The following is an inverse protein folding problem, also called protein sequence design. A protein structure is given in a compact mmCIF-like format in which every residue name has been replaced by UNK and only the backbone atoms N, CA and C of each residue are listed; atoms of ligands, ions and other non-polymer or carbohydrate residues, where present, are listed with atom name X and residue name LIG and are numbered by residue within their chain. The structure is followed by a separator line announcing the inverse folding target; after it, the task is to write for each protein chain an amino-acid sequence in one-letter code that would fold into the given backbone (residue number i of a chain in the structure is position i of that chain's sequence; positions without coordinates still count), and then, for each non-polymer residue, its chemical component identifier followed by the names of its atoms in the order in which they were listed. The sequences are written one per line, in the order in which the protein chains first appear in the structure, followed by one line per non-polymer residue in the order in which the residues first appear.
data_IF_151916436810
#
_entry.id   IF_151916436810
#
_cell.length_a   1.000
_cell.length_b   1.000
_cell.length_c   1.000
_cell.angle_alpha   90.00
_cell.angle_beta   90.00
_cell.angle_gamma   90.00
#
_symmetry.space_group_name_H-M   'P 1'
#
loop_
_entity.id
_entity.type
_entity.pdbx_description
1 polymer ?
#
# COMPACT_ATOMS: atom_id res chain seq x y z
N UNK A 1 7.60 0.98 12.31
CA UNK A 1 8.53 1.59 12.42
C UNK A 1 8.21 3.23 12.33
N UNK A 2 7.85 3.82 11.11
CA UNK A 2 7.86 5.27 10.99
C UNK A 2 6.51 5.60 12.10
N UNK A 3 5.06 5.43 11.79
CA UNK A 3 4.01 5.69 12.71
C UNK A 3 4.59 5.68 14.22
N UNK A 4 4.78 4.21 14.43
CA UNK A 4 4.57 3.40 16.20
C UNK A 4 6.09 3.64 16.68
N UNK A 5 7.26 4.48 16.20
CA UNK A 5 8.33 3.93 17.15
C UNK A 5 9.18 5.49 16.56
N UNK A 6 9.41 5.74 15.37
CA UNK A 6 9.88 6.67 14.91
C UNK A 6 9.86 8.40 14.94
N UNK A 7 8.28 8.37 14.93
CA UNK A 7 7.26 9.55 14.97
C UNK A 7 6.96 9.73 16.59
N UNK A 8 7.05 8.57 17.51
CA UNK A 8 6.19 8.85 18.60
C UNK A 8 7.48 9.75 19.70
N UNK A 9 6.74 10.64 20.04
CA UNK A 9 7.49 11.05 21.26
C UNK A 9 7.31 10.75 22.36
N UNK A 10 8.63 10.87 23.27
CA UNK A 10 8.36 10.30 24.33
C UNK A 10 7.80 11.41 25.59
N UNK A 11 6.64 11.15 26.12
CA UNK A 11 6.63 12.15 27.70
C UNK A 11 7.50 11.91 28.90
N UNK A 12 7.29 13.16 29.45
CA UNK A 12 8.19 12.77 30.70
C UNK A 12 7.91 11.59 31.69
N UNK A 13 6.40 11.89 31.43
CA UNK A 13 6.05 9.96 32.18
C UNK A 13 6.21 8.64 32.10
N UNK A 14 6.83 8.63 30.69
CA UNK A 14 7.26 7.84 30.16
C UNK A 14 6.23 6.74 29.59
N UNK A 15 5.43 7.64 28.71
CA UNK A 15 4.14 6.96 27.45
C UNK A 15 4.56 7.54 26.79
N UNK A 16 4.37 6.35 25.66
CA UNK A 16 4.68 7.13 24.66
C UNK A 16 3.11 7.81 23.54
N UNK A 17 3.65 9.35 23.07
CA UNK A 17 2.74 9.79 22.48
C UNK A 17 2.93 10.37 20.92
N UNK A 18 1.44 9.76 20.20
CA UNK A 18 2.08 9.94 18.94
C UNK A 18 2.21 11.77 18.58
N UNK A 19 2.98 11.70 17.80
CA UNK A 19 3.23 13.18 16.98
C UNK A 19 2.31 13.10 16.09
N UNK A 20 1.48 14.58 15.72
CA UNK A 20 0.47 14.80 14.46
C UNK A 20 1.26 14.32 13.20
N UNK A 21 3.17 13.85 12.72
CA UNK A 21 3.25 13.54 12.13
C UNK A 21 2.91 11.91 11.94
N UNK A 22 3.32 11.17 13.15
CA UNK A 22 2.51 9.43 13.36
C UNK A 22 1.12 9.40 13.17
N UNK A 23 0.19 10.42 13.16
CA UNK A 23 -1.11 10.25 13.21
C UNK A 23 -1.28 10.11 11.42
N UNK A 24 -0.79 11.04 10.81
CA UNK A 24 -0.70 11.17 9.54
C UNK A 24 -0.16 10.73 8.48
N UNK A 25 0.83 10.13 9.21
CA UNK A 25 2.15 9.76 8.22
C UNK A 25 1.52 8.75 7.02
N UNK A 26 0.51 7.79 7.42
CA UNK A 26 0.01 7.11 5.73
C UNK A 26 -0.60 7.90 4.58
N UNK A 27 -1.27 8.59 5.40
CA UNK A 27 -2.29 9.96 4.32
C UNK A 27 -0.92 10.57 3.80
N UNK A 28 -0.38 11.17 4.72
CA UNK A 28 1.13 11.81 3.63
C UNK A 28 1.72 11.34 2.75
N UNK A 29 2.49 9.93 3.14
CA UNK A 29 2.81 8.98 2.48
C UNK A 29 2.27 8.93 1.21
N UNK A 30 0.71 8.64 1.27
CA UNK A 30 -0.24 8.13 0.57
C UNK A 30 -0.48 9.10 -0.64
N UNK A 31 -0.60 10.73 -0.48
CA UNK A 31 -0.43 12.06 -0.98
C UNK A 31 0.91 12.37 -1.52
N UNK A 32 2.28 12.16 -1.36
CA UNK A 32 3.26 12.52 -1.32
C UNK A 32 3.50 11.26 -2.62
N UNK A 33 3.41 10.13 -2.58
CA UNK A 33 3.53 9.10 -3.79
C UNK A 33 2.53 9.51 -5.17
N UNK A 34 1.43 9.51 -4.80
CA UNK A 34 0.10 9.79 -5.78
C UNK A 34 0.36 11.11 -6.86
N UNK A 35 0.19 12.16 -6.32
CA UNK A 35 0.09 13.75 -6.58
C UNK A 35 1.24 13.79 -7.69
N UNK A 36 2.43 13.46 -7.20
CA UNK A 36 3.80 14.06 -7.93
C UNK A 36 4.04 12.18 -9.50
N UNK A 37 3.35 11.31 -8.95
CA UNK A 37 3.26 10.61 -10.29
C UNK A 37 2.34 11.05 -11.16
N UNK A 38 1.22 11.28 -10.68
CA UNK A 38 0.21 11.68 -11.45
C UNK A 38 0.59 13.00 -12.27
N UNK A 39 0.77 14.39 -11.53
CA UNK A 39 1.54 15.40 -12.03
C UNK A 39 2.44 15.48 -13.20
N UNK A 40 3.43 14.58 -12.88
CA UNK A 40 4.82 14.47 -13.70
C UNK A 40 4.18 13.64 -14.90
N UNK A 41 3.38 12.35 -14.65
CA UNK A 41 2.75 11.88 -15.73
C UNK A 41 2.11 12.82 -16.59
N UNK A 42 1.21 13.33 -16.62
CA UNK A 42 0.67 14.44 -17.41
C UNK A 42 1.21 15.58 -17.89
N UNK A 43 2.52 15.81 -17.02
CA UNK A 43 3.30 16.91 -17.90
C UNK A 43 4.28 16.02 -19.01
N UNK A 44 4.74 14.86 -18.49
CA UNK A 44 5.38 13.88 -19.82
C UNK A 44 4.50 13.93 -20.66
N UNK A 45 3.31 13.76 -21.01
CA UNK A 45 2.23 14.04 -21.78
C UNK A 45 2.05 15.22 -22.93
N UNK A 46 2.18 16.26 -22.22
CA UNK A 46 1.84 17.40 -22.92
C UNK A 46 3.39 18.37 -23.16
N UNK A 47 4.18 18.17 -22.30
CA UNK A 47 5.67 18.32 -22.45
C UNK A 47 6.36 16.99 -22.88
N UNK A 48 6.47 17.27 -24.21
CA UNK A 48 7.65 16.05 -25.06
C UNK A 48 8.69 17.22 -24.82
N UNK A 49 9.44 16.39 -23.46
CA UNK A 49 10.68 16.63 -22.88
C UNK A 49 11.28 16.21 -23.92
N UNK A 50 12.63 17.13 -24.00
CA UNK A 50 13.33 17.22 -25.36
C UNK A 50 14.16 15.64 -25.25
N UNK A 51 13.94 14.86 -26.06
CA UNK A 51 14.26 13.16 -25.36
C UNK A 51 13.66 12.44 -25.73
N UNK A 52 14.37 11.18 -26.90
CA UNK A 52 13.72 10.10 -27.06
C UNK A 52 13.23 9.17 -25.87
N UNK A 53 12.03 8.43 -26.01
CA UNK A 53 11.91 7.20 -24.63
C UNK A 53 12.96 7.07 -24.53
N UNK A 54 14.18 6.10 -24.76
CA UNK A 54 15.05 5.47 -24.15
C UNK A 54 15.84 6.22 -23.33
N UNK A 55 16.37 7.72 -23.71
CA UNK A 55 16.87 8.68 -22.78
C UNK A 55 15.77 8.85 -21.77
N UNK A 56 14.81 9.39 -21.48
CA UNK A 56 13.69 9.16 -20.67
C UNK A 56 13.55 8.19 -19.40
N UNK A 57 13.59 7.06 -20.12
CA UNK A 57 13.38 5.91 -19.41
C UNK A 57 15.17 6.31 -18.45
N UNK A 58 15.85 5.98 -19.50
CA UNK A 58 17.39 5.52 -18.39
C UNK A 58 17.52 6.85 -17.64
N UNK A 59 17.43 8.07 -18.06
CA UNK A 59 17.09 9.52 -16.78
C UNK A 59 16.89 8.58 -15.24
N UNK A 60 15.03 8.51 -15.65
CA UNK A 60 14.44 8.06 -14.06
C UNK A 60 14.73 6.85 -13.86
N UNK A 61 15.41 6.16 -14.67
CA UNK A 61 15.73 4.87 -13.92
C UNK A 61 17.17 5.27 -12.99
N UNK A 62 18.06 6.25 -13.48
CA UNK A 62 19.22 6.73 -12.76
C UNK A 62 18.81 7.53 -11.39
N UNK A 63 17.54 8.60 -12.17
CA UNK A 63 17.37 9.47 -10.58
C UNK A 63 16.67 8.41 -9.26
N UNK A 64 16.18 7.40 -9.86
CA UNK A 64 15.35 6.38 -8.81
C UNK A 64 16.51 5.36 -7.86
N UNK A 65 17.75 5.22 -8.75
CA UNK A 65 18.69 4.47 -8.02
C UNK A 65 19.45 5.03 -7.10
N UNK A 66 19.55 6.90 -7.32
CA UNK A 66 19.90 7.36 -6.57
C UNK A 66 19.58 7.28 -5.26
N UNK A 67 18.25 7.93 -5.34
CA UNK A 67 17.15 7.75 -4.25
C UNK A 67 17.39 7.03 -3.59
N UNK A 68 17.19 5.88 -4.37
CA UNK A 68 16.94 4.62 -3.42
C UNK A 68 18.38 4.48 -2.40
N UNK A 69 19.79 4.48 -3.14
CA UNK A 69 20.87 4.93 -2.44
C UNK A 69 20.71 5.51 -1.11
N UNK A 70 20.63 6.74 -1.05
CA UNK A 70 20.22 8.09 -0.36
C UNK A 70 19.11 7.56 0.68
N UNK A 71 18.17 6.62 0.50
CA UNK A 71 17.10 6.29 1.36
C UNK A 71 18.21 5.08 2.23
N UNK A 72 18.69 4.29 1.40
CA UNK A 72 19.42 3.44 2.17
C UNK A 72 20.79 3.71 3.67
N UNK A 73 21.09 4.78 2.90
CA UNK A 73 22.39 5.42 3.46
C UNK A 73 21.53 6.35 4.69
N UNK A 74 20.26 6.82 4.63
CA UNK A 74 19.58 7.85 5.80
C UNK A 74 19.08 6.68 6.73
N UNK A 75 19.10 5.36 6.13
CA UNK A 75 18.55 4.46 7.69
C UNK A 75 19.68 4.11 8.48
N UNK A 76 21.06 4.32 8.26
CA UNK A 76 21.87 3.97 9.29
C UNK A 76 22.24 5.58 10.31
N UNK A 77 21.47 6.12 9.61
CA UNK A 77 21.80 7.59 10.25
C UNK A 77 20.86 7.72 11.55
N UNK A 78 21.50 8.04 12.52
CA UNK A 78 20.65 8.38 13.84
C UNK A 78 20.05 9.70 14.11
N UNK A 79 18.98 9.67 13.63
CA UNK A 79 18.13 11.13 13.68
C UNK A 79 16.91 11.26 14.63
N UNK A 80 17.35 10.25 16.02
CA UNK A 80 16.18 10.35 16.88
C UNK A 80 16.20 12.31 17.20
N UNK A 81 16.61 12.79 17.47
CA UNK A 81 16.59 13.93 18.25
C UNK A 81 15.93 15.35 16.97
N UNK A 82 15.28 14.95 15.85
CA UNK A 82 14.94 15.67 14.77
C UNK A 82 14.28 15.20 14.26
N UNK A 83 13.23 15.00 14.38
CA UNK A 83 12.04 14.10 14.26
C UNK A 83 11.25 14.65 12.75
N UNK A 84 10.91 16.55 13.32
CA UNK A 84 10.14 16.80 12.21
C UNK A 84 11.44 16.88 10.44
N UNK A 85 12.77 17.50 11.30
CA UNK A 85 13.48 16.87 10.01
C UNK A 85 13.43 15.84 9.03
N UNK A 86 13.62 14.90 9.18
CA UNK A 86 13.58 13.48 9.25
C UNK A 86 12.28 13.50 8.67
N UNK A 87 11.23 13.95 9.07
CA UNK A 87 9.81 13.79 8.03
C UNK A 87 9.92 14.33 6.53
N UNK A 88 10.59 15.51 6.77
CA UNK A 88 10.25 16.35 5.66
C UNK A 88 11.16 16.01 4.67
N UNK A 89 13.00 15.50 5.37
CA UNK A 89 13.79 14.81 4.54
C UNK A 89 13.13 13.73 3.64
N UNK A 90 12.57 12.40 4.15
CA UNK A 90 11.63 11.35 4.08
C UNK A 90 10.74 11.51 3.10
N UNK A 91 9.95 12.48 3.31
CA UNK A 91 8.78 13.09 2.18
C UNK A 91 8.95 13.43 0.87
N UNK A 92 10.02 14.48 0.94
CA UNK A 92 10.79 15.39 0.08
C UNK A 92 11.05 13.89 -1.06
N UNK A 93 12.33 12.84 -0.64
CA UNK A 93 12.46 11.68 -1.28
C UNK A 93 11.49 10.79 -1.64
N UNK A 94 10.33 10.72 -1.20
CA UNK A 94 9.25 10.39 -1.81
C UNK A 94 8.60 10.82 -2.96
N UNK A 95 8.57 12.19 -2.84
CA UNK A 95 8.19 12.40 -3.53
C UNK A 95 8.84 12.79 -4.91
N UNK A 96 10.57 13.34 -4.58
CA UNK A 96 11.22 12.32 -5.98
C UNK A 96 10.89 11.65 -6.78
N UNK A 97 10.97 10.29 -5.75
CA UNK A 97 11.27 9.21 -5.83
C UNK A 97 9.76 8.49 -6.88
N UNK A 98 8.31 9.22 -6.50
CA UNK A 98 7.39 8.94 -7.33
C UNK A 98 7.13 10.01 -8.42
N UNK A 99 7.34 10.95 -8.42
CA UNK A 99 8.01 11.53 -9.87
C UNK A 99 8.83 11.50 -10.79
N UNK A 100 9.59 10.64 -10.75
CA UNK A 100 10.86 9.90 -11.14
C UNK A 100 10.01 8.56 -11.96
N UNK A 101 9.36 7.73 -11.30
CA UNK A 101 8.56 6.77 -11.27
C UNK A 101 7.43 6.82 -12.74
N UNK A 102 7.00 8.12 -12.02
CA UNK A 102 5.39 8.93 -13.10
C UNK A 102 6.10 9.07 -14.30
N UNK A 103 7.48 9.56 -14.64
CA UNK A 103 8.22 9.56 -16.35
C UNK A 103 8.74 8.17 -16.65
N UNK A 104 9.20 6.86 -15.55
CA UNK A 104 9.37 6.13 -16.25
C UNK A 104 8.30 5.23 -16.51
N UNK A 105 7.27 4.76 -15.67
CA UNK A 105 6.15 4.44 -15.94
C UNK A 105 5.14 4.89 -17.47
N UNK A 106 5.05 5.79 -17.41
CA UNK A 106 4.21 6.66 -18.91
C UNK A 106 5.27 6.62 -20.12
N UNK A 107 6.99 6.63 -20.40
CA UNK A 107 7.12 6.43 -21.17
C UNK A 107 7.52 5.07 -21.59
N UNK A 108 7.42 4.09 -20.38
CA UNK A 108 7.87 2.72 -20.87
C UNK A 108 6.50 1.95 -21.37
N UNK A 109 5.65 2.38 -21.06
CA UNK A 109 4.03 2.19 -21.76
C UNK A 109 4.13 2.62 -23.26
N UNK A 110 4.55 4.38 -23.44
CA UNK A 110 4.79 4.58 -24.65
C UNK A 110 5.82 3.87 -25.31
N UNK A 111 6.52 3.04 -24.91
CA UNK A 111 7.71 2.53 -25.52
C UNK A 111 7.14 0.95 -25.89
N UNK A 112 6.39 0.67 -25.12
CA UNK A 112 6.08 -0.71 -25.62
C UNK A 112 4.86 -1.05 -26.51
N UNK A 113 3.71 0.14 -26.48
CA UNK A 113 2.78 0.71 -27.56
C UNK A 113 2.80 -0.18 -28.70
N UNK A 114 4.35 0.32 -29.28
CA UNK A 114 4.62 -0.34 -30.49
C UNK A 114 4.75 -1.65 -30.62
N UNK A 115 5.27 -2.23 -30.00
CA UNK A 115 5.27 -4.05 -29.97
C UNK A 115 4.17 -4.33 -30.17
N UNK A 116 4.29 -5.86 -30.46
CA UNK A 116 3.29 -6.85 -29.90
C UNK A 116 2.41 -6.64 -28.63
N UNK A 117 1.17 -7.10 -28.49
CA UNK A 117 0.13 -6.94 -27.14
C UNK A 117 0.74 -7.40 -26.02
N UNK A 118 1.26 -8.53 -25.80
CA UNK A 118 2.09 -9.53 -25.14
C UNK A 118 2.95 -8.70 -24.71
N UNK A 119 3.47 -7.61 -24.81
CA UNK A 119 5.00 -6.72 -24.26
C UNK A 119 4.15 -5.69 -23.48
N UNK A 120 3.49 -5.29 -23.52
CA UNK A 120 2.21 -4.33 -23.06
C UNK A 120 2.00 -5.19 -21.91
N UNK A 121 1.39 -6.19 -21.97
CA UNK A 121 0.81 -6.84 -20.66
C UNK A 121 2.37 -7.64 -20.14
N UNK A 122 3.05 -7.97 -20.04
CA UNK A 122 4.60 -8.28 -19.55
C UNK A 122 4.49 -7.04 -18.72
N UNK A 123 4.73 -5.85 -19.17
CA UNK A 123 4.76 -4.73 -18.06
C UNK A 123 3.84 -4.83 -16.69
N UNK A 124 2.70 -5.31 -17.25
CA UNK A 124 1.33 -5.01 -15.72
C UNK A 124 1.76 -6.52 -15.26
N UNK A 125 1.76 -7.71 -15.82
CA UNK A 125 2.02 -8.82 -15.44
C UNK A 125 3.45 -8.96 -14.32
N UNK A 126 4.57 -8.08 -14.58
CA UNK A 126 5.55 -7.83 -14.00
C UNK A 126 5.65 -6.92 -12.64
N UNK A 127 4.48 -5.99 -12.86
CA UNK A 127 4.04 -5.11 -11.89
C UNK A 127 2.98 -5.83 -10.43
N UNK A 128 2.09 -6.72 -10.91
CA UNK A 128 1.41 -7.24 -9.80
C UNK A 128 2.26 -8.86 -9.35
N UNK A 129 3.30 -9.32 -10.25
CA UNK A 129 4.48 -10.32 -9.68
C UNK A 129 4.82 -9.39 -8.17
N UNK A 130 5.47 -7.87 -8.98
CA UNK A 130 6.43 -7.47 -8.02
C UNK A 130 5.73 -7.16 -6.76
N UNK A 131 4.53 -6.79 -6.89
CA UNK A 131 3.54 -6.40 -5.78
C UNK A 131 2.88 -7.67 -5.14
N UNK A 132 3.43 -8.69 -5.51
CA UNK A 132 2.82 -10.00 -4.89
C UNK A 132 4.75 -10.32 -4.15
N UNK A 133 5.74 -10.20 -4.34
CA UNK A 133 6.79 -10.04 -4.11
C UNK A 133 7.10 -9.30 -2.85
N UNK A 134 6.49 -8.01 -3.43
CA UNK A 134 6.73 -7.06 -1.85
C UNK A 134 5.66 -7.42 -0.30
N UNK A 135 4.55 -8.06 -1.06
CA UNK A 135 3.39 -8.36 0.16
C UNK A 135 4.16 -9.51 1.27
N UNK A 136 5.13 -10.64 0.33
CA UNK A 136 5.58 -11.95 0.91
C UNK A 136 6.90 -11.29 1.84
N UNK A 137 7.31 -10.37 1.02
CA UNK A 137 8.91 -9.73 1.81
C UNK A 137 8.40 -8.76 3.01
N UNK A 138 7.15 -8.21 3.25
CA UNK A 138 6.08 -7.33 3.92
C UNK A 138 6.12 -8.53 5.34
N UNK A 139 4.96 -9.63 5.16
CA UNK A 139 4.66 -11.16 5.73
C UNK A 139 6.08 -11.05 6.41
N UNK A 140 6.91 -11.39 6.00
CA UNK A 140 8.21 -12.16 6.31
C UNK A 140 8.97 -11.22 7.01
N UNK A 141 8.85 -9.82 6.47
CA UNK A 141 9.47 -8.81 7.74
C UNK A 141 9.29 -9.07 8.70
N UNK A 142 7.18 -8.64 9.32
CA UNK A 142 6.70 -9.01 10.04
C UNK A 142 6.91 -9.97 11.24
N UNK A 143 6.98 -11.50 10.65
CA UNK A 143 7.20 -12.48 10.93
C UNK A 143 8.52 -12.41 11.95
N UNK A 144 9.18 -11.91 11.44
CA UNK A 144 11.08 -11.74 11.85
C UNK A 144 11.05 -10.76 12.97
N UNK A 145 10.17 -9.59 12.89
CA UNK A 145 10.04 -8.60 13.90
C UNK A 145 9.58 -9.21 15.04
N UNK A 146 8.64 -10.16 14.51
CA UNK A 146 7.83 -10.72 16.10
C UNK A 146 8.39 -11.10 16.81
N UNK A 147 9.63 -12.58 15.96
CA UNK A 147 10.02 -13.09 16.46
C UNK A 147 11.34 -13.02 17.51
N UNK A 148 11.85 -11.44 16.95
CA UNK A 148 12.87 -10.77 17.72
C UNK A 148 12.26 -9.86 18.83
N UNK A 149 11.12 -9.37 18.70
CA UNK A 149 10.46 -8.83 20.51
C UNK A 149 9.92 -9.71 21.23
N UNK A 150 9.67 -11.07 20.82
CA UNK A 150 9.30 -12.11 21.77
C UNK A 150 10.66 -12.63 22.61
N UNK A 151 11.60 -12.67 21.21
CA UNK A 151 12.78 -13.29 22.05
C UNK A 151 13.74 -12.07 22.96
N UNK A 152 13.27 -10.37 22.59
CA UNK A 152 13.43 -9.61 24.01
C UNK A 152 12.81 -9.69 25.02
N UNK A 153 11.58 -9.95 24.80
CA UNK A 153 10.82 -10.39 25.75
C UNK A 153 11.34 -11.57 26.74
N UNK A 154 11.45 -12.36 26.22
CA UNK A 154 12.05 -13.62 26.95
C UNK A 154 13.04 -13.08 28.26
N UNK A 155 14.10 -12.27 27.58
CA UNK A 155 15.32 -11.75 28.00
C UNK A 155 14.82 -11.02 28.99
N UNK A 156 14.19 -9.81 29.03
CA UNK A 156 13.85 -8.64 29.69
C UNK A 156 12.86 -9.26 30.99
N UNK A 157 12.12 -10.32 30.72
CA UNK A 157 11.28 -10.92 31.85
C UNK A 157 12.04 -11.73 32.79
N UNK A 158 13.38 -12.69 32.33
CA UNK A 158 14.55 -13.57 32.74
C UNK A 158 15.06 -12.18 33.65
N UNK A 159 15.70 -10.98 32.94
CA UNK A 159 16.53 -10.12 33.81
C UNK A 159 16.02 -9.44 34.75
N UNK A 160 14.00 -9.44 34.82
CA UNK A 160 13.27 -8.91 36.06
C UNK A 160 13.08 -9.83 36.84
N UNK A 161 12.72 -11.06 36.62
CA UNK A 161 12.83 -11.85 37.69
C UNK A 161 13.92 -12.02 38.41
N UNK A 162 15.28 -11.97 38.09
CA UNK A 162 16.90 -12.09 38.47
C UNK A 162 16.58 -10.39 38.94
N UNK A 163 16.71 -9.51 38.16
CA UNK A 163 16.79 -8.29 39.03
C UNK A 163 15.40 -7.90 40.09
N UNK A 164 14.25 -8.57 39.85
CA UNK A 164 13.05 -8.38 41.12
C UNK A 164 13.23 -9.36 42.32
N UNK A 165 14.31 -9.89 41.88
CA UNK A 165 14.98 -10.97 43.26
C UNK A 165 15.58 -9.84 43.90
N UNK A 166 16.43 -8.90 42.98
CA UNK A 166 17.65 -8.00 43.57
C UNK A 166 16.97 -6.84 44.28
N UNK A 167 16.05 -6.21 43.13
CA UNK A 167 15.08 -5.10 43.61
C UNK A 167 13.98 -5.56 44.86
N UNK A 168 13.59 -6.71 44.90
CA UNK A 168 12.60 -6.99 46.72
C UNK A 168 13.98 -6.33 47.49
N UNK A 169 15.09 -6.50 46.98
CA UNK A 169 16.05 -5.57 48.65
C UNK A 169 16.57 -4.11 48.34
N UNK A 170 16.21 -3.98 46.57
CA UNK A 170 16.70 -2.48 46.39
C UNK A 170 15.59 -1.52 45.88
N UNK A 171 14.36 -1.90 46.58
CA UNK A 171 12.88 -1.74 46.52
C UNK A 171 12.96 -0.42 47.86
N UNK A 172 13.83 -0.34 48.43
CA UNK A 172 13.66 0.90 49.42
C UNK A 172 14.53 2.12 48.75
N UNK A 173 14.96 2.31 47.74
CA UNK A 173 15.86 3.21 47.31
C UNK A 173 15.35 4.29 46.16
N UNK A 174 15.35 3.39 44.75
CA UNK A 174 15.18 4.17 43.38
C UNK A 174 14.50 3.32 42.22
N UNK A 175 13.39 4.22 41.77
CA UNK A 175 12.60 3.14 40.78
C UNK A 175 12.93 3.99 39.29
N UNK A 176 13.08 3.33 38.98
CA UNK A 176 12.77 3.95 36.97
C UNK A 176 12.80 2.35 36.24
N UNK A 177 11.72 1.95 35.74
CA UNK A 177 11.23 1.00 34.65
C UNK A 177 11.05 1.06 33.70
N UNK A 178 11.06 0.85 32.77
CA UNK A 178 10.70 0.90 31.23
C UNK A 178 9.66 -0.46 31.28
N UNK A 179 8.50 -0.25 30.99
CA UNK A 179 7.10 -0.68 31.26
C UNK A 179 6.72 -1.84 30.23
N UNK A 180 6.57 -2.68 30.61
CA UNK A 180 6.69 -4.11 30.02
C UNK A 180 5.01 -4.04 29.22
N UNK A 181 3.93 -3.28 29.55
CA UNK A 181 2.85 -2.81 29.41
C UNK A 181 3.20 -2.37 27.79
N UNK A 182 4.41 -1.84 27.28
CA UNK A 182 4.51 -0.80 26.15
C UNK A 182 5.02 -2.18 24.66
N UNK A 183 5.86 -3.10 25.28
CA UNK A 183 6.29 -4.50 24.46
C UNK A 183 4.99 -5.40 24.30
N UNK A 184 3.84 -5.41 25.45
CA UNK A 184 2.36 -6.00 24.67
C UNK A 184 1.74 -5.20 24.23
N UNK A 185 1.55 -3.71 23.80
CA UNK A 185 0.69 -3.33 23.08
C UNK A 185 1.04 -3.27 21.79
N UNK A 186 3.03 -3.39 21.73
CA UNK A 186 3.57 -3.69 20.14
C UNK A 186 3.43 -4.94 19.85
N UNK A 187 3.61 -5.64 20.50
CA UNK A 187 3.39 -7.28 19.79
C UNK A 187 2.00 -7.55 19.58
N UNK A 188 0.89 -7.53 20.55
CA UNK A 188 -0.62 -7.28 19.77
C UNK A 188 -0.71 -6.64 18.55
N UNK A 189 -0.31 -6.03 18.19
CA UNK A 189 -0.73 -4.25 17.16
C UNK A 189 -0.08 -5.76 15.82
N UNK A 190 1.03 -6.48 16.38
CA UNK A 190 1.65 -6.67 15.00
C UNK A 190 0.97 -7.96 14.71
N UNK A 191 0.03 -8.52 15.47
CA UNK A 191 -0.52 -10.00 15.35
C UNK A 191 -1.66 -9.54 14.33
N UNK A 192 -1.86 -8.57 14.25
CA UNK A 192 -3.03 -8.19 12.90
C UNK A 192 -2.03 -8.31 11.76
N UNK A 193 -1.76 -9.96 11.11
CA UNK A 193 -1.60 -10.08 9.91
C UNK A 193 -2.68 -9.74 8.96
N UNK A 194 -3.64 -9.65 9.51
CA UNK A 194 -5.00 -10.17 8.19
C UNK A 194 -4.52 -9.14 7.17
N UNK A 195 -4.45 -7.96 7.04
CA UNK A 195 -4.47 -6.88 6.19
C UNK A 195 -3.48 -6.84 5.50
N UNK A 196 -2.23 -7.21 5.46
CA UNK A 196 -0.95 -7.80 4.86
C UNK A 196 -1.40 -9.15 3.76
N UNK A 197 -1.90 -10.29 4.59
CA UNK A 197 -2.08 -11.07 3.43
C UNK A 197 -3.27 -11.09 2.86
N UNK A 198 -4.63 -10.74 3.38
CA UNK A 198 -6.04 -10.88 2.74
C UNK A 198 -5.77 -9.43 1.58
N UNK A 199 -5.59 -8.14 2.07
CA UNK A 199 -5.57 -7.06 1.44
C UNK A 199 -4.46 -6.72 0.34
N UNK A 200 -3.47 -7.21 0.65
CA UNK A 200 -2.21 -7.30 -0.42
C UNK A 200 -1.52 -8.43 -0.98
N UNK A 201 -1.51 -9.50 -0.28
CA UNK A 201 -0.96 -10.30 -0.76
C UNK A 201 -1.88 -11.34 -1.63
N UNK A 202 -2.77 -11.52 -1.01
CA UNK A 202 -4.19 -12.01 -2.07
C UNK A 202 -4.43 -11.57 -3.16
N UNK A 203 -4.55 -9.83 -3.38
CA UNK A 203 -4.85 -8.88 -4.37
C UNK A 203 -4.12 -9.00 -5.56
N UNK A 204 -2.93 -9.10 -4.99
CA UNK A 204 -1.67 -8.67 -5.44
C UNK A 204 -1.15 -10.46 -6.78
N UNK A 205 -1.83 -11.37 -5.65
CA UNK A 205 -1.41 -12.82 -6.60
C UNK A 205 -1.93 -13.07 -7.58
N UNK A 206 -3.54 -12.89 -7.58
CA UNK A 206 -4.27 -12.99 -8.10
C UNK A 206 -5.08 -12.06 -9.49
N UNK A 207 -4.46 -10.33 -9.30
CA UNK A 207 -4.04 -9.69 -10.54
C UNK A 207 -3.12 -10.20 -11.58
N UNK A 208 -1.78 -10.44 -10.27
CA UNK A 208 -1.09 -11.69 -10.87
C UNK A 208 -1.41 -12.52 -12.18
N UNK A 209 -2.43 -13.63 -11.71
CA UNK A 209 -2.93 -14.65 -12.13
C UNK A 209 -4.36 -13.83 -13.32
N UNK A 210 -4.69 -13.09 -12.87
CA UNK A 210 -5.59 -12.87 -14.28
C UNK A 210 -4.84 -11.79 -15.34
N UNK A 211 -3.80 -10.94 -14.84
CA UNK A 211 -3.01 -10.35 -15.82
C UNK A 211 -2.22 -11.65 -16.75
N UNK A 212 -1.78 -12.80 -16.36
CA UNK A 212 -1.19 -13.81 -16.97
C UNK A 212 -2.31 -14.72 -17.69
N UNK A 213 -3.50 -14.59 -17.67
CA UNK A 213 -4.32 -15.26 -18.32
C UNK A 213 -4.99 -14.66 -19.63
N UNK A 214 -4.68 -13.19 -19.53
CA UNK A 214 -4.82 -12.33 -20.49
C UNK A 214 -4.04 -12.49 -21.87
N UNK A 215 -2.75 -13.51 -21.48
CA UNK A 215 -1.84 -13.69 -22.80
C UNK A 215 -2.21 -15.01 -23.34
N UNK A 216 -3.54 -15.36 -23.00
CA UNK A 216 -4.02 -16.19 -23.32
C UNK A 216 -5.26 -16.06 -24.30
N UNK A 217 -6.31 -15.52 -23.60
CA UNK A 217 -7.38 -15.20 -23.89
C UNK A 217 -7.81 -13.96 -23.50
N UNK A 218 -7.84 -13.07 -25.12
CA UNK A 218 -8.44 -11.75 -24.80
C UNK A 218 -10.03 -11.41 -24.80
N UNK A 219 -10.58 -12.01 -24.37
CA UNK A 219 -11.81 -11.50 -24.38
C UNK A 219 -12.64 -10.37 -23.45
N UNK A 220 -13.36 -9.69 -23.05
CA UNK A 220 -14.34 -9.12 -24.28
C UNK A 220 -13.66 -8.22 -25.27
N UNK A 221 -14.19 -8.16 -26.76
CA UNK A 221 -13.18 -7.35 -27.80
C UNK A 221 -13.92 -6.00 -26.88
N UNK A 222 -12.68 -5.19 -27.60
CA UNK A 222 -12.39 -3.93 -27.33
C UNK A 222 -13.69 -2.80 -26.80
N UNK A 223 -14.61 -2.98 -27.47
CA UNK A 223 -16.18 -2.17 -27.40
C UNK A 223 -16.74 -2.62 -26.06
N UNK A 224 -16.45 -3.86 -25.81
CA UNK A 224 -17.39 -4.56 -25.09
C UNK A 224 -16.89 -4.59 -23.48
N UNK A 225 -15.51 -4.66 -23.69
CA UNK A 225 -15.00 -4.70 -22.40
C UNK A 225 -15.04 -4.12 -20.92
N UNK A 226 -15.94 -2.67 -21.74
CA UNK A 226 -16.23 -1.59 -20.37
C UNK A 226 -17.27 -2.50 -19.18
N UNK A 227 -18.37 -3.02 -20.11
CA UNK A 227 -19.36 -3.90 -19.12
C UNK A 227 -18.70 -4.76 -17.95
N UNK A 228 -18.11 -5.79 -18.67
CA UNK A 228 -17.80 -6.22 -17.16
C UNK A 228 -16.74 -5.31 -16.44
N UNK A 229 -16.32 -4.25 -16.32
CA UNK A 229 -15.24 -3.15 -16.18
C UNK A 229 -16.24 -2.47 -14.77
N UNK A 230 -17.46 -2.22 -15.80
CA UNK A 230 -18.35 -1.24 -15.09
C UNK A 230 -19.38 -2.41 -13.68
N UNK A 231 -19.67 -3.47 -14.19
CA UNK A 231 -20.19 -4.35 -13.31
C UNK A 231 -19.25 -4.83 -12.27
N UNK A 232 -17.70 -4.58 -12.19
CA UNK A 232 -17.40 -4.58 -11.11
C UNK A 232 -17.22 -3.61 -9.63
N UNK A 233 -18.13 -2.73 -10.05
CA UNK A 233 -18.28 -1.55 -9.25
C UNK A 233 -19.32 -2.04 -8.17
N UNK A 234 -20.52 -3.15 -8.80
CA UNK A 234 -21.47 -3.43 -7.67
C UNK A 234 -20.99 -4.53 -6.62
N UNK A 235 -19.75 -5.13 -6.68
CA UNK A 235 -18.78 -5.38 -5.93
C UNK A 235 -18.32 -4.94 -4.89
N UNK A 236 -18.16 -3.38 -4.62
CA UNK A 236 -17.56 -2.05 -3.68
C UNK A 236 -18.88 -2.80 -2.51
N UNK A 237 -20.07 -2.09 -3.19
CA UNK A 237 -21.00 -2.57 -1.65
C UNK A 237 -21.33 -3.38 -1.29
N UNK A 238 -21.15 -4.92 -1.98
CA UNK A 238 -20.99 -5.97 -1.39
C UNK A 238 -19.76 -5.93 -0.24
N UNK A 239 -18.44 -5.80 -0.77
CA UNK A 239 -17.27 -5.92 -0.10
C UNK A 239 -17.61 -4.85 1.68
N UNK A 240 -18.50 -4.18 1.27
CA UNK A 240 -18.71 -2.58 2.18
C UNK A 240 -19.96 -3.70 3.59
N UNK A 241 -20.60 -3.97 2.84
CA UNK A 241 -21.39 -5.02 4.31
C UNK A 241 -20.92 -6.62 4.70
N UNK A 242 -20.16 -6.83 4.21
CA UNK A 242 -19.36 -7.68 4.65
C UNK A 242 -18.83 -7.35 5.86
N UNK A 243 -18.25 -8.84 6.65
CA UNK A 243 -17.40 -8.03 8.05
C UNK A 243 -16.10 -6.94 8.39
N UNK A 244 -16.57 -6.23 8.01
CA UNK A 244 -16.11 -4.55 6.92
C UNK A 244 -15.94 -3.79 8.71
N UNK A 245 -15.44 -3.16 9.81
CA UNK A 245 -14.50 -2.04 10.52
C UNK A 245 -15.69 -2.63 11.71
N UNK A 246 -16.30 -3.28 12.07
CA UNK A 246 -17.14 -4.24 13.02
C UNK A 246 -17.03 -3.01 14.38
N UNK A 247 -16.19 -2.46 14.89
CA UNK A 247 -15.92 -1.75 16.04
C UNK A 247 -16.63 -0.18 15.48
N UNK A 248 -16.57 0.13 14.64
CA UNK A 248 -16.67 2.25 13.99
C UNK A 248 -17.93 1.96 13.11
N UNK A 249 -18.43 0.54 13.03
CA UNK A 249 -19.56 0.66 11.52
C UNK A 249 -20.87 1.25 12.57
N UNK A 250 -21.86 2.19 12.21
CA UNK A 250 -22.84 2.59 11.89
C UNK A 250 -23.83 1.40 11.29
N UNK A 251 -23.35 1.14 10.20
CA UNK A 251 -24.71 -0.15 9.24
C UNK A 251 -24.29 -1.30 9.73
N UNK A 252 -25.73 -2.29 9.54
CA UNK A 252 -25.71 -3.83 9.75
C UNK A 252 -24.93 -4.69 8.88
N UNK A 253 -24.61 -5.36 8.95
CA UNK A 253 -23.37 -6.64 8.60
C UNK A 253 -24.55 -7.45 7.82
N UNK A 254 -24.21 -7.35 6.28
CA UNK A 254 -25.15 -8.61 5.89
C UNK A 254 -24.34 -10.07 5.88
N UNK A 255 -23.42 -9.91 5.78
CA UNK A 255 -22.29 -11.07 5.27
C UNK A 255 -21.39 -11.29 6.27
N UNK A 256 -21.63 -12.08 7.50
CA UNK A 256 -20.60 -12.48 8.74
C UNK A 256 -19.67 -13.07 8.54
N UNK A 257 -20.01 -14.27 7.18
CA UNK A 257 -19.16 -15.02 7.14
C UNK A 257 -17.67 -14.56 6.05
N UNK A 258 -16.71 -14.95 6.72
CA UNK A 258 -15.30 -14.45 5.90
C UNK A 258 -15.16 -14.74 4.76
N UNK A 259 -15.35 -16.15 4.55
CA UNK A 259 -15.30 -16.57 3.37
C UNK A 259 -15.82 -15.65 2.20
N UNK A 260 -17.52 -15.48 1.96
CA UNK A 260 -17.91 -14.75 1.51
C UNK A 260 -16.77 -13.36 0.88
N UNK A 261 -16.16 -12.83 1.86
CA UNK A 261 -15.48 -11.39 1.70
C UNK A 261 -14.41 -12.15 1.11
N UNK A 262 -13.74 -13.52 1.09
CA UNK A 262 -12.43 -13.40 0.49
C UNK A 262 -13.23 -13.89 -1.13
N UNK A 263 -14.01 -14.69 -1.15
CA UNK A 263 -14.79 -15.29 -2.52
C UNK A 263 -14.50 -13.63 -3.61
N UNK A 264 -15.15 -12.47 -2.66
CA UNK A 264 -15.44 -11.48 -3.61
C UNK A 264 -14.41 -10.40 -3.67
N UNK A 265 -13.31 -10.84 -2.88
CA UNK A 265 -11.73 -10.38 -2.91
C UNK A 265 -11.15 -10.95 -4.22
N UNK A 266 -11.20 -12.13 -4.06
CA UNK A 266 -10.70 -13.40 -5.48
C UNK A 266 -11.21 -12.52 -6.66
N UNK A 267 -12.52 -12.53 -6.81
CA UNK A 267 -12.67 -12.35 -8.12
C UNK A 267 -12.65 -11.19 -8.30
N UNK A 268 -12.59 -9.93 -7.52
CA UNK A 268 -12.26 -8.04 -7.72
C UNK A 268 -10.97 -8.49 -8.13
N UNK A 269 -9.82 -9.34 -7.48
CA UNK A 269 -8.40 -9.18 -7.89
C UNK A 269 -8.44 -9.91 -9.33
N UNK A 270 -8.88 -11.03 -9.90
CA UNK A 270 -8.43 -11.55 -10.93
C UNK A 270 -9.06 -10.86 -12.07
N UNK A 271 -9.92 -10.41 -12.06
CA UNK A 271 -10.67 -9.68 -12.92
C UNK A 271 -9.68 -7.94 -12.98
N UNK A 272 -9.66 -7.33 -11.92
CA UNK A 272 -8.31 -6.43 -11.73
C UNK A 272 -7.32 -6.71 -13.37
N UNK A 273 -6.77 -7.60 -12.55
CA UNK A 273 -5.26 -8.09 -13.18
C UNK A 273 -5.88 -8.55 -14.97
N UNK A 274 -6.74 -9.06 -15.20
CA UNK A 274 -7.67 -9.22 -16.40
C UNK A 274 -7.87 -8.16 -17.27
N UNK A 275 -8.73 -7.23 -16.75
CA UNK A 275 -9.24 -6.15 -17.76
C UNK A 275 -8.18 -5.53 -17.86
N UNK A 276 -7.61 -5.32 -16.88
CA UNK A 276 -6.38 -3.81 -17.06
C UNK A 276 -5.35 -4.10 -17.80
N UNK A 277 -5.01 -5.63 -17.71
CA UNK A 277 -3.78 -6.12 -18.63
C UNK A 277 -4.90 -5.76 -20.57
N UNK A 278 -5.97 -6.57 -21.05
CA UNK A 278 -6.44 -6.36 -21.96
C UNK A 278 -6.87 -4.84 -22.18
N UNK A 279 -7.03 -4.05 -21.73
CA UNK A 279 -7.29 -2.46 -21.72
C UNK A 279 -6.40 -2.10 -22.29
N UNK A 280 -4.82 -2.08 -21.81
CA UNK A 280 -3.62 -1.69 -21.59
C UNK A 280 -3.32 -2.03 -23.39
N UNK A 281 -3.51 -3.30 -23.82
CA UNK A 281 -3.01 -4.44 -24.89
C UNK A 281 -3.88 -3.41 -25.77
N UNK A 282 -5.42 -3.18 -25.80
CA UNK A 282 -6.44 -2.84 -27.04
C UNK A 282 -5.49 -1.08 -26.96
N UNK A 283 -5.47 -0.12 -26.17
CA UNK A 283 -5.58 0.85 -26.49
C UNK A 283 -4.88 1.67 -27.46
N UNK A 284 -3.38 0.90 -27.43
CA UNK A 284 -2.26 1.32 -28.68
C UNK A 284 -2.73 0.92 -30.10
N UNK A 285 -3.16 0.09 -29.93
CA UNK A 285 -4.10 -0.28 -31.17
C UNK A 285 -5.52 -0.09 -32.06
N UNK A 286 -5.90 0.51 -31.39
CA UNK A 286 -6.99 1.43 -31.81
C UNK A 286 -6.87 3.03 -32.59
N UNK A 287 -5.27 3.05 -32.33
CA UNK A 287 -5.48 4.65 -32.92
C UNK A 287 -4.14 4.39 -34.09
N UNK A 288 -3.97 5.15 -35.11
CA UNK A 288 -3.28 5.01 -36.22
C UNK A 288 -1.54 4.64 -35.43
N UNK A 289 -0.88 3.63 -36.02
CA UNK A 289 0.61 3.42 -35.94
C UNK A 289 1.51 4.79 -35.38
N UNK A 290 1.46 6.00 -35.90
CA UNK A 290 2.04 6.95 -35.90
C UNK A 290 1.89 7.71 -34.43
N UNK A 291 0.42 7.13 -33.57
CA UNK A 291 -0.02 7.84 -32.15
C UNK A 291 -0.20 6.81 -31.23
N UNK A 292 0.27 5.21 -31.56
CA UNK A 292 0.10 4.47 -31.18
C UNK A 292 1.32 4.75 -29.42
N UNK A 293 2.48 5.30 -29.49
CA UNK A 293 3.00 5.40 -28.62
C UNK A 293 2.53 6.46 -27.44
N UNK A 294 2.11 7.56 -27.96
CA UNK A 294 1.37 8.80 -27.31
C UNK A 294 -0.18 7.75 -26.37
N UNK A 295 -0.70 7.01 -26.93
CA UNK A 295 -2.01 6.42 -26.82
C UNK A 295 -1.71 5.40 -25.65
N UNK A 296 -0.24 5.04 -25.66
CA UNK A 296 0.09 4.02 -24.31
C UNK A 296 -0.06 4.70 -23.48
N UNK A 297 1.34 6.28 -23.74
CA UNK A 297 1.62 7.03 -22.32
C UNK A 297 -0.20 7.65 -21.78
N UNK A 298 -1.10 7.51 -22.64
CA UNK A 298 -2.47 8.26 -22.59
C UNK A 298 -3.09 7.07 -21.13
N UNK A 299 -3.01 5.89 -22.15
CA UNK A 299 -3.57 4.18 -20.76
C UNK A 299 -2.65 4.30 -19.24
N UNK A 300 -1.72 4.59 -19.80
CA UNK A 300 -1.01 4.71 -18.24
C UNK A 300 -1.25 5.73 -17.72
N UNK A 301 -0.96 7.36 -17.65
CA UNK A 301 -2.11 8.59 -17.20
C UNK A 301 -3.32 7.77 -16.53
N UNK A 302 -4.02 7.39 -17.45
CA UNK A 302 -5.61 7.14 -16.71
C UNK A 302 -5.63 5.78 -16.12
N UNK A 303 -4.83 5.12 -16.09
CA UNK A 303 -4.30 4.17 -15.24
C UNK A 303 -3.94 4.26 -13.63
N UNK A 304 -2.64 5.64 -13.34
CA UNK A 304 -2.12 5.94 -12.65
C UNK A 304 -3.69 6.85 -11.60
N UNK A 305 -4.18 7.60 -12.97
CA UNK A 305 -5.36 8.37 -12.22
C UNK A 305 -6.37 7.55 -11.59
N UNK A 306 -6.97 6.18 -11.92
CA UNK A 306 -8.02 5.50 -11.37
C UNK A 306 -7.26 5.09 -10.19
N UNK A 307 -5.88 4.98 -9.58
CA UNK A 307 -5.51 3.99 -8.83
C UNK A 307 -5.35 5.28 -7.60
N UNK A 308 -5.28 6.46 -7.82
CA UNK A 308 -5.46 7.74 -7.24
C UNK A 308 -7.15 8.46 -6.52
N UNK A 309 -7.58 8.22 -7.74
CA UNK A 309 -9.01 7.93 -7.47
C UNK A 309 -9.64 7.30 -6.54
N UNK A 310 -9.20 5.83 -6.26
CA UNK A 310 -9.48 5.04 -5.47
C UNK A 310 -9.05 4.85 -4.57
N UNK A 311 -7.75 5.50 -4.25
CA UNK A 311 -7.06 5.94 -3.24
C UNK A 311 -8.08 7.15 -2.06
N UNK A 312 -8.63 8.45 -2.95
CA UNK A 312 -9.53 9.05 -2.12
C UNK A 312 -10.89 8.74 -1.55
N UNK A 313 -11.49 7.58 -2.98
CA UNK A 313 -12.34 6.95 -2.70
C UNK A 313 -12.04 5.97 -1.44
N UNK A 314 -11.59 5.90 -0.91
CA UNK A 314 -11.60 5.12 0.31
C UNK A 314 -11.33 5.55 1.41
N UNK A 315 -11.62 6.96 1.73
CA UNK A 315 -11.33 7.50 2.51
C UNK A 315 -13.06 8.09 2.74
N UNK A 316 -13.78 7.82 1.40
CA UNK A 316 -15.48 8.18 1.53
C UNK A 316 -15.94 7.05 1.55
N UNK A 317 -15.23 5.77 1.81
CA UNK A 317 -16.15 4.42 2.15
C UNK A 317 -15.74 4.50 3.71
N UNK A 318 -14.78 4.29 4.29
CA UNK A 318 -14.46 4.81 5.67
C UNK A 318 -15.16 5.62 6.05
N UNK A 319 -15.45 6.96 5.70
CA UNK A 319 -16.50 8.15 6.25
C UNK A 319 -18.15 7.37 6.25
N UNK A 320 -18.32 7.05 5.20
CA UNK A 320 -19.63 6.30 4.99
C UNK A 320 -19.90 5.26 6.11
N UNK A 321 -19.17 4.16 6.13
CA UNK A 321 -19.19 2.80 6.82
C UNK A 321 -19.54 3.29 8.40
N UNK A 322 -18.70 4.54 8.78
CA UNK A 322 -18.44 4.65 10.22
C UNK A 322 -19.58 5.72 10.60
N UNK A 323 -19.99 6.48 9.59
CA UNK A 323 -20.83 7.78 9.80
C UNK A 323 -22.23 7.89 9.31
N UNK A 324 -22.54 7.09 8.12
CA UNK A 324 -23.72 7.47 7.40
C UNK A 324 -25.32 6.27 7.82
N UNK A 325 -24.92 5.45 8.69
CA UNK A 325 -25.77 4.13 9.04
C UNK A 325 -26.84 4.89 10.09
N UNK A 326 -27.60 4.43 10.47
CA UNK A 326 -28.43 4.53 11.76
C UNK A 326 -27.29 4.24 12.95
N UNK A 327 -27.30 5.17 13.65
CA UNK A 327 -26.94 5.22 15.40
C UNK A 327 -27.24 4.18 15.77
N UNK A 328 -26.46 2.57 16.34
CA UNK A 328 -27.08 1.97 16.65
C UNK A 328 -25.78 1.77 18.07
N UNK A 329 -26.62 2.13 19.37
CA UNK A 329 -26.20 2.18 20.50
C UNK A 329 -25.85 0.65 21.08
N UNK A 330 -25.75 -0.29 20.38
CA UNK A 330 -25.81 -1.78 20.49
C UNK A 330 -23.93 -2.38 20.43
N UNK A 331 -23.46 -2.39 21.59
CA UNK A 331 -22.19 -3.15 21.83
C UNK A 331 -22.72 -4.21 21.09
N UNK A 332 -22.16 -4.55 20.15
CA UNK A 332 -22.41 -6.55 19.50
C UNK A 332 -21.68 -7.54 20.41
N UNK A 333 -22.14 -7.63 21.54
CA UNK A 333 -21.77 -8.78 22.42
C UNK A 333 -21.68 -9.98 21.50
N UNK A 334 -19.93 -10.62 21.41
CA UNK A 334 -19.57 -11.51 20.24
C UNK A 334 -19.54 -12.70 21.17
N UNK A 335 -20.63 -13.72 20.50
CA UNK A 335 -21.00 -14.95 20.93
C UNK A 335 -20.26 -15.43 19.66
N UNK A 336 -18.96 -15.92 19.58
CA UNK A 336 -18.26 -16.69 19.27
C UNK A 336 -18.65 -18.54 19.30
N UNK A 337 -19.63 -18.95 18.93
CA UNK A 337 -20.21 -20.27 18.71
C UNK A 337 -19.57 -21.03 17.15
#
# INVERSE_FOLDING_TARGET
YYVDYKFAERSADGMMHKTDYALHFLAYLGLASQIPTLLLNLINLFVQIKGGLRRRIGFSLFVLAIIILITLIFTFINTSHMISAFFFITMATVVLLNAANGVYQSSLYGLTANFPPQYTNALILGNNICGTFVSVVSIITLEFYKYYMKKARKHTDKNVNEEGQHLQRISTIDGIIMDGTEMNRVVSKTEKLFTPIMAYLLFNFFAAAGSFLANFVQWPSPKWVVVPVIARIALIPLMIFCYFRPEYRTWDVWFYNVWIYIIFAVIMSITSGYFSSVIMMYVPRIVEPSKSTVAGMIAAFFLIFGITCGIMFTFFVSWFVDSAGAYNSGHFDIEIS
#
